data_IF_234341853506
#
_entry.id   IF_234341853506
#
_cell.length_a   1.000
_cell.length_b   1.000
_cell.length_c   1.000
_cell.angle_alpha   90.00
_cell.angle_beta   90.00
_cell.angle_gamma   90.00
#
_symmetry.space_group_name_H-M   'P 1'
#
loop_
_entity.id
_entity.type
_entity.pdbx_description
1 polymer ?
#
# COMPACT_ATOMS: atom_id res chain seq x y z
N UNK A 1 -5.03 4.20 -4.46
CA UNK A 1 -3.43 3.81 -3.92
C UNK A 1 -2.36 4.41 -4.83
N UNK A 2 -2.23 4.45 -5.83
CA UNK A 2 -1.01 4.75 -6.45
C UNK A 2 -1.03 6.32 -6.24
N UNK A 3 -1.71 7.20 -6.21
CA UNK A 3 -1.64 8.21 -6.68
C UNK A 3 -1.75 8.93 -5.12
N UNK A 4 -2.07 8.27 -4.13
CA UNK A 4 -1.89 8.19 -2.85
C UNK A 4 -0.61 8.26 -2.30
N UNK A 5 0.12 7.23 -2.32
CA UNK A 5 1.21 6.82 -2.07
C UNK A 5 2.43 8.18 -2.69
N UNK A 6 2.21 7.99 -4.22
CA UNK A 6 2.65 9.18 -4.74
C UNK A 6 2.79 11.23 -4.09
N UNK A 7 1.25 10.91 -3.99
CA UNK A 7 1.04 12.26 -2.67
C UNK A 7 1.80 12.40 -1.47
N UNK A 8 1.98 11.57 -0.80
CA UNK A 8 2.90 11.12 0.21
C UNK A 8 4.28 11.38 -0.02
N UNK A 9 4.83 10.84 -0.88
CA UNK A 9 5.90 10.69 -1.26
C UNK A 9 6.78 11.86 -1.97
N UNK A 10 5.70 12.28 -2.57
CA UNK A 10 6.14 13.91 -3.34
C UNK A 10 5.65 15.70 -2.45
N UNK A 11 5.08 15.25 -1.56
CA UNK A 11 4.61 16.44 -0.75
C UNK A 11 4.45 16.26 0.28
N UNK A 12 5.41 15.85 1.24
CA UNK A 12 4.96 15.09 2.89
C UNK A 12 4.95 16.63 3.68
N UNK A 13 4.92 17.79 2.82
CA UNK A 13 4.18 19.01 4.15
C UNK A 13 2.98 19.16 3.78
N UNK A 14 3.01 18.52 3.19
CA UNK A 14 0.72 18.68 2.75
C UNK A 14 0.56 17.53 3.29
N UNK A 15 0.93 16.29 2.87
CA UNK A 15 0.35 15.36 3.43
C UNK A 15 0.85 14.63 4.38
N UNK A 16 0.56 14.21 5.85
CA UNK A 16 0.96 13.51 7.21
C UNK A 16 0.62 11.62 6.81
N UNK A 17 -0.06 11.79 5.70
CA UNK A 17 0.07 10.27 5.44
C UNK A 17 -1.00 9.64 4.44
N UNK A 18 -0.97 8.39 3.58
CA UNK A 18 -1.16 7.99 2.82
C UNK A 18 -2.42 6.74 3.06
N UNK A 19 -3.50 6.38 2.86
CA UNK A 19 -4.10 5.21 3.02
C UNK A 19 -4.69 4.74 1.29
N UNK A 20 -3.78 3.65 1.02
CA UNK A 20 -3.39 2.71 -0.34
C UNK A 20 -4.34 1.64 -0.34
N UNK A 21 -5.84 1.63 -0.29
CA UNK A 21 -6.66 0.39 -0.71
C UNK A 21 -6.78 -0.13 -2.16
N UNK A 22 -6.06 -1.70 -1.99
CA UNK A 22 -6.27 -2.19 -3.67
C UNK A 22 -4.85 -1.83 -4.67
N UNK A 23 -3.87 -1.30 -4.13
CA UNK A 23 -2.78 -0.87 -4.79
C UNK A 23 -2.54 -1.51 -6.00
N UNK A 24 -2.46 -0.75 -7.04
CA UNK A 24 -2.02 -1.67 -8.74
C UNK A 24 -0.71 -1.74 -8.26
N UNK A 25 0.44 -2.75 -7.58
CA UNK A 25 1.61 -2.52 -7.05
C UNK A 25 2.43 -2.91 -8.01
N UNK A 26 1.67 -3.72 -9.00
CA UNK A 26 2.21 -4.57 -10.11
C UNK A 26 2.83 -3.51 -11.62
N UNK A 27 1.92 -2.26 -11.78
CA UNK A 27 2.03 -1.11 -12.58
C UNK A 27 2.01 -1.85 -13.90
N UNK A 28 1.60 -2.89 -14.30
CA UNK A 28 1.47 -3.36 -15.19
C UNK A 28 0.32 -4.33 -15.21
N UNK A 29 0.28 -5.18 -16.28
CA UNK A 29 -1.20 -5.98 -16.45
C UNK A 29 -0.47 -7.34 -15.70
N UNK A 30 -1.13 -8.06 -14.98
CA UNK A 30 -0.70 -9.30 -14.41
C UNK A 30 0.40 -10.09 -15.24
N UNK A 31 1.44 -10.45 -14.99
CA UNK A 31 2.05 -11.62 -15.56
C UNK A 31 1.50 -12.71 -14.69
N UNK A 32 0.53 -13.94 -15.55
CA UNK A 32 0.30 -14.78 -14.99
C UNK A 32 1.54 -16.02 -14.12
N UNK A 33 3.02 -15.32 -14.43
CA UNK A 33 3.81 -16.34 -13.63
C UNK A 33 3.91 -15.50 -12.40
N UNK A 34 3.44 -14.47 -11.98
CA UNK A 34 3.76 -13.48 -10.78
C UNK A 34 5.39 -13.17 -10.31
N UNK A 35 6.17 -13.46 -11.38
CA UNK A 35 7.50 -13.01 -11.02
C UNK A 35 7.43 -11.24 -10.97
N UNK A 36 9.03 -10.79 -9.88
CA UNK A 36 8.87 -9.62 -9.77
C UNK A 36 9.51 -8.76 -10.79
N UNK A 37 9.04 -8.02 -11.55
CA UNK A 37 9.36 -7.18 -12.58
C UNK A 37 10.46 -6.03 -12.10
N UNK A 38 11.03 -5.55 -13.31
CA UNK A 38 11.28 -4.27 -13.15
C UNK A 38 10.79 -3.02 -12.64
N UNK A 39 9.48 -2.92 -13.13
CA UNK A 39 8.57 -2.33 -12.64
C UNK A 39 8.11 -1.66 -10.99
N UNK A 40 8.02 -3.34 -10.55
CA UNK A 40 7.57 -3.57 -9.30
C UNK A 40 8.97 -3.03 -8.68
N UNK A 41 10.22 -3.35 -9.01
CA UNK A 41 10.94 -3.13 -8.12
C UNK A 41 11.13 -1.89 -8.52
N UNK A 42 10.83 -1.02 -9.06
CA UNK A 42 11.10 0.67 -9.16
C UNK A 42 10.32 1.17 -8.01
N UNK A 43 9.37 0.65 -8.38
CA UNK A 43 8.30 1.38 -7.28
C UNK A 43 8.23 1.11 -5.85
N UNK A 44 8.96 0.23 -5.52
CA UNK A 44 9.29 -0.46 -4.03
C UNK A 44 10.32 0.33 -3.68
N UNK A 45 11.57 0.69 -4.64
CA UNK A 45 12.56 1.65 -4.24
C UNK A 45 12.16 3.12 -4.54
N UNK A 46 11.37 3.21 -5.09
CA UNK A 46 10.38 4.89 -4.64
C UNK A 46 10.05 5.11 -3.82
N UNK A 47 9.13 3.92 -3.20
CA UNK A 47 8.23 4.12 -1.73
C UNK A 47 10.09 3.78 -0.64
N UNK A 48 10.78 3.00 -0.67
CA UNK A 48 11.87 3.35 0.30
C UNK A 48 12.71 4.46 0.33
N UNK A 49 13.10 5.07 -1.03
CA UNK A 49 13.63 6.47 -0.82
C UNK A 49 12.23 7.96 -0.62
N UNK A 50 11.39 7.48 -0.57
CA UNK A 50 10.32 8.64 -0.34
C UNK A 50 9.40 8.65 0.56
N UNK A 51 9.24 8.04 1.14
CA UNK A 51 7.86 7.77 1.99
C UNK A 51 8.54 8.12 3.41
N UNK A 52 7.65 9.20 4.24
CA UNK A 52 8.62 9.90 4.85
C UNK A 52 8.49 9.21 6.37
N UNK A 53 9.78 8.98 7.22
CA UNK A 53 9.66 8.47 8.14
C UNK A 53 9.51 9.15 9.59
N UNK A 54 9.76 10.43 9.60
CA UNK A 54 9.01 11.20 10.55
C UNK A 54 7.72 11.52 10.63
N UNK A 55 6.75 10.58 11.56
CA UNK A 55 5.85 10.68 11.68
C UNK A 55 4.90 10.66 10.61
N UNK A 56 5.28 10.44 9.51
CA UNK A 56 4.01 10.07 8.81
C UNK A 56 3.22 8.53 8.92
N UNK A 57 1.76 8.47 8.53
CA UNK A 57 1.52 7.13 9.04
C UNK A 57 1.03 6.41 7.24
N UNK A 58 1.13 5.23 6.78
CA UNK A 58 1.24 4.55 5.62
C UNK A 58 0.53 3.56 5.52
N UNK A 59 -0.39 3.68 5.01
CA UNK A 59 -1.66 2.08 4.83
C UNK A 59 -1.53 1.82 3.77
N UNK A 60 -1.65 0.20 3.64
CA UNK A 60 -2.08 -0.81 2.24
C UNK A 60 -2.80 -2.11 2.82
N UNK A 61 -3.63 -1.87 1.83
CA UNK A 61 -4.37 -3.16 1.74
C UNK A 61 -4.45 -3.81 0.42
N UNK A 62 -4.86 -5.27 0.19
CA UNK A 62 -5.63 -5.63 -0.74
C UNK A 62 -6.74 -7.19 -0.85
N UNK A 63 -7.58 -7.68 -1.52
CA UNK A 63 -8.23 -8.76 -1.32
C UNK A 63 -7.55 -9.84 -2.05
N UNK A 64 -8.02 -10.71 -2.43
CA UNK A 64 -7.64 -11.61 -3.09
C UNK A 64 -8.51 -12.10 -4.49
N UNK A 65 -9.73 -11.24 -4.71
CA UNK A 65 -10.43 -11.88 -6.02
C UNK A 65 -10.22 -10.56 -7.13
N UNK A 66 -10.70 -11.22 -8.26
CA UNK A 66 -10.96 -9.84 -9.28
C UNK A 66 -9.07 -9.06 -9.50
N UNK A 67 -8.43 -8.35 -10.04
CA UNK A 67 -7.25 -7.84 -10.06
C UNK A 67 -6.60 -7.75 -8.82
N UNK A 68 -7.22 -7.47 -7.46
CA UNK A 68 -6.45 -7.61 -6.73
C UNK A 68 -5.70 -9.46 -5.91
N UNK A 69 -6.04 -10.23 -6.94
CA UNK A 69 -5.40 -11.72 -6.65
C UNK A 69 -4.34 -11.57 -7.37
N UNK A 70 -3.72 -10.43 -8.00
CA UNK A 70 -2.24 -10.35 -8.76
C UNK A 70 -1.42 -9.62 -7.65
N UNK A 71 -1.99 -9.34 -6.51
CA UNK A 71 -1.16 -8.28 -6.10
C UNK A 71 -0.69 -8.85 -4.64
N UNK A 72 -0.72 -10.00 -4.51
CA UNK A 72 -0.54 -10.63 -3.19
C UNK A 72 1.56 -10.61 -3.00
N UNK A 73 2.13 -10.93 -4.15
CA UNK A 73 3.53 -11.13 -4.34
C UNK A 73 4.15 -9.98 -3.92
N UNK A 74 3.38 -8.78 -5.15
CA UNK A 74 4.01 -7.88 -4.45
C UNK A 74 3.72 -7.22 -3.74
N UNK A 75 2.67 -6.84 -3.14
CA UNK A 75 2.50 -6.45 -1.88
C UNK A 75 3.20 -7.24 -0.90
N UNK A 76 3.63 -8.31 -0.48
CA UNK A 76 4.54 -9.07 0.14
C UNK A 76 5.82 -8.13 0.33
N UNK A 77 6.13 -7.86 -0.94
CA UNK A 77 7.52 -8.07 -0.98
C UNK A 77 8.16 -5.75 -0.56
N UNK A 78 6.09 -5.11 -0.70
CA UNK A 78 6.46 -3.82 -0.13
C UNK A 78 6.68 -3.85 1.32
N UNK A 79 5.65 -5.07 2.06
CA UNK A 79 5.63 -5.13 3.34
C UNK A 79 7.03 -5.95 3.86
N UNK A 80 7.45 -6.25 3.50
CA UNK A 80 9.10 -6.94 3.42
C UNK A 80 10.42 -6.18 3.72
N UNK A 81 9.82 -4.94 2.51
CA UNK A 81 10.66 -3.74 2.40
C UNK A 81 10.75 -2.60 3.38
N UNK A 82 9.15 -2.02 3.92
CA UNK A 82 8.79 -1.65 5.14
C UNK A 82 9.64 -1.77 6.33
N UNK A 83 9.36 -3.15 6.38
CA UNK A 83 9.57 -3.47 8.05
C UNK A 83 11.20 -3.62 8.32
N UNK A 84 11.63 -3.97 6.92
CA UNK A 84 13.31 -4.06 6.52
C UNK A 84 13.45 -2.43 7.47
N UNK A 85 13.52 -1.29 6.73
CA UNK A 85 13.74 -0.10 7.00
C UNK A 85 13.21 0.48 8.10
N UNK A 86 12.55 -0.29 8.88
CA UNK A 86 12.56 0.05 10.42
C UNK A 86 11.13 0.94 10.48
N UNK A 87 9.79 0.80 9.93
CA UNK A 87 8.64 0.61 10.03
C UNK A 87 7.70 0.11 10.93
N UNK A 88 7.26 0.69 11.84
CA UNK A 88 6.78 0.04 13.01
C UNK A 88 5.28 -0.05 12.59
N UNK A 89 4.45 -1.07 13.60
CA UNK A 89 2.87 -0.84 13.57
C UNK A 89 2.11 0.23 13.93
N UNK A 90 2.94 1.13 14.61
CA UNK A 90 2.23 2.67 14.42
C UNK A 90 2.10 3.52 13.53
N UNK A 91 2.98 3.35 12.64
CA UNK A 91 3.06 3.94 10.76
C UNK A 91 3.01 3.25 10.07
N UNK A 92 3.45 2.20 9.96
CA UNK A 92 3.13 1.40 8.57
C UNK A 92 1.88 -0.11 9.28
N UNK A 93 0.56 0.51 8.65
CA UNK A 93 -0.04 -0.73 8.34
C UNK A 93 -0.73 -1.93 7.10
N UNK A 94 -0.40 -2.64 7.38
CA UNK A 94 -1.13 -4.05 6.32
C UNK A 94 -2.36 -4.63 6.45
N UNK A 95 -3.58 -4.74 5.74
CA UNK A 95 -4.17 -5.16 6.20
C UNK A 95 -4.61 -6.28 4.84
N UNK A 96 -4.79 -7.45 4.72
CA UNK A 96 -5.40 -8.82 4.12
C UNK A 96 -6.56 -9.18 4.48
N UNK A 97 -7.71 -8.86 3.27
CA UNK A 97 -9.04 -9.09 3.16
C UNK A 97 -9.46 -10.60 2.44
N UNK A 98 -9.33 -11.29 2.75
CA UNK A 98 -9.78 -12.45 1.82
C UNK A 98 -10.91 -12.64 1.57
N UNK A 99 -11.72 -13.42 0.27
CA UNK A 99 -12.46 -13.05 -0.48
C UNK A 99 -13.00 -11.72 -0.85
N UNK A 100 -12.30 -10.65 -0.93
CA UNK A 100 -12.63 -8.92 -1.12
C UNK A 100 -11.95 -9.17 -2.77
N UNK A 101 -12.94 -8.07 -3.78
CA UNK A 101 -12.66 -8.19 -4.75
C UNK A 101 -12.03 -6.36 -5.02
N UNK A 102 -11.67 -6.11 -6.43
CA UNK A 102 -10.93 -4.73 -6.71
C UNK A 102 -12.06 -4.16 -7.21
N UNK A 103 -12.82 -3.46 -6.03
CA UNK A 103 -14.10 -3.04 -6.49
C UNK A 103 -15.15 -1.84 -4.97
N UNK A 104 -15.23 -0.95 -5.35
CA UNK A 104 -15.69 0.27 -4.93
C UNK A 104 -16.49 -0.48 -3.49
N UNK A 105 -17.51 -1.15 -3.74
CA UNK A 105 -18.15 -2.13 -2.68
C UNK A 105 -17.10 -2.54 -1.39
N UNK A 106 -16.33 -3.11 -2.05
CA UNK A 106 -15.44 -3.79 -0.87
C UNK A 106 -14.37 -3.28 -0.49
N UNK A 107 -14.13 -1.97 -1.16
CA UNK A 107 -13.52 -0.64 -0.36
C UNK A 107 -14.49 -0.06 0.30
N UNK A 108 -15.32 0.16 0.20
CA UNK A 108 -15.86 1.38 1.46
C UNK A 108 -16.70 0.24 2.70
N UNK A 109 -16.59 -0.81 2.33
CA UNK A 109 -17.13 -2.08 3.62
C UNK A 109 -15.93 -1.88 4.96
N UNK A 110 -14.53 -1.42 4.22
CA UNK A 110 -13.73 -1.32 5.26
C UNK A 110 -12.76 -0.03 5.24
N UNK A 111 -13.37 1.18 5.01
CA UNK A 111 -12.78 2.38 4.82
C UNK A 111 -12.83 3.09 6.33
N UNK A 112 -13.39 2.16 7.35
CA UNK A 112 -13.63 3.19 8.38
C UNK A 112 -12.07 2.71 9.16
N UNK A 113 -11.40 0.91 8.62
CA UNK A 113 -9.77 0.79 8.98
C UNK A 113 -9.10 1.70 8.84
N UNK A 114 -8.35 2.37 8.05
CA UNK A 114 -7.35 2.87 7.06
C UNK A 114 -7.55 4.81 7.84
N UNK A 115 -9.22 4.95 7.59
CA UNK A 115 -9.40 5.79 8.58
C UNK A 115 -9.16 6.29 10.12
N UNK A 116 -9.52 5.21 11.03
CA UNK A 116 -9.06 5.21 12.15
C UNK A 116 -7.73 5.11 12.18
N UNK A 117 -6.72 4.28 11.38
CA UNK A 117 -5.51 4.63 11.74
C UNK A 117 -4.64 5.39 11.27
N UNK A 118 -5.37 6.36 10.32
CA UNK A 118 -4.67 7.86 10.21
C UNK A 118 -4.73 8.45 11.15
N UNK A 119 -6.07 8.62 11.39
CA UNK A 119 -6.86 10.16 12.22
C UNK A 119 -6.47 9.56 13.70
N UNK A 120 -6.22 8.47 14.24
CA UNK A 120 -5.76 8.21 15.55
C UNK A 120 -4.78 8.87 15.93
N UNK A 121 -4.96 9.58 17.42
CA UNK A 121 -3.93 10.41 17.99
C UNK A 121 -3.28 9.36 18.57
N UNK A 122 -1.69 9.72 18.39
CA UNK A 122 -0.97 8.73 18.91
C UNK A 122 -0.55 8.95 20.90
#
# INVERSE_FOLDING_TARGET
GLISSYALCRYPEIFGGAACLSTHCTLAFPDPTQQDSAMMAAYRMYLKQHVPVNGAKFYMDNGDQTLDANYLMAQALINDMMYESGWDSTHYMYRFFPGTAHCEDDWRARLDIPLLFLLAEE
#
